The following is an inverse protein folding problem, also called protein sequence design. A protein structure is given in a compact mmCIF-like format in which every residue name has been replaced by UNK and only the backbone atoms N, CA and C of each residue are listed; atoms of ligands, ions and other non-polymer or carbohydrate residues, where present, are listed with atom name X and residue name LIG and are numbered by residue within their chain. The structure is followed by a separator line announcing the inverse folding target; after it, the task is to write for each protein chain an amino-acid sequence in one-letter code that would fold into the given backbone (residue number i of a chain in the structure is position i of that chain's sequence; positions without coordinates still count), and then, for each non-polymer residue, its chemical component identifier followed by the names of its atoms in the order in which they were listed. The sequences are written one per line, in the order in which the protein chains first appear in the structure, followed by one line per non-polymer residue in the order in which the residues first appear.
data_IF_049235382856
#
_entry.id   IF_049235382856
#
_cell.length_a   1.000
_cell.length_b   1.000
_cell.length_c   1.000
_cell.angle_alpha   90.00
_cell.angle_beta   90.00
_cell.angle_gamma   90.00
#
_symmetry.space_group_name_H-M   'P 1'
#
loop_
_entity.id
_entity.type
_entity.pdbx_description
1 polymer ?
#
# COMPACT_ATOMS: atom_id res chain seq x y z
N UNK A 1 -12.17 2.89 -6.40
CA UNK A 1 -10.99 2.32 -6.60
C UNK A 1 -10.48 1.14 -7.09
N UNK A 2 -9.66 1.20 -8.12
CA UNK A 2 -8.83 0.31 -9.11
C UNK A 2 -9.58 -1.54 -8.07
N UNK A 3 -9.86 -2.74 -8.83
CA UNK A 3 -10.60 -3.33 -8.11
C UNK A 3 -8.96 -4.43 -7.44
N UNK A 4 -9.60 -4.18 -6.32
CA UNK A 4 -8.43 -5.08 -5.27
C UNK A 4 -7.31 -4.33 -5.22
N UNK A 5 -7.43 -2.87 -5.04
CA UNK A 5 -6.53 -2.50 -4.39
C UNK A 5 -7.30 -1.80 -3.40
N UNK A 6 -6.95 -2.17 -1.92
CA UNK A 6 -7.38 -2.06 -0.68
C UNK A 6 -6.63 -0.25 0.37
N UNK A 7 -5.55 -0.24 -0.29
CA UNK A 7 -5.38 1.26 0.55
C UNK A 7 -3.59 1.62 -0.60
N UNK A 8 -3.68 3.02 -0.67
CA UNK A 8 -2.71 3.33 -1.29
C UNK A 8 -1.97 4.45 -0.44
N UNK A 9 -0.73 4.33 -0.42
CA UNK A 9 0.16 4.80 0.32
C UNK A 9 1.45 5.60 -0.45
N UNK A 10 1.60 6.93 -0.09
CA UNK A 10 3.05 8.34 -0.84
C UNK A 10 3.65 7.11 -0.95
N UNK A 11 4.60 7.38 -1.92
CA UNK A 11 6.32 6.51 -2.17
C UNK A 11 7.17 6.33 -1.00
N UNK A 12 7.43 7.99 -0.82
CA UNK A 12 7.74 7.85 1.05
C UNK A 12 7.42 6.87 1.90
N UNK A 13 6.25 6.07 2.11
CA UNK A 13 5.44 5.08 3.04
C UNK A 13 5.46 4.07 2.23
N UNK A 14 6.44 3.47 1.25
CA UNK A 14 6.76 2.29 0.86
C UNK A 14 7.20 1.70 1.71
N UNK A 15 8.45 1.59 2.53
CA UNK A 15 8.76 0.28 4.01
C UNK A 15 7.42 0.64 5.00
N UNK A 16 7.00 1.39 4.97
CA UNK A 16 5.67 0.93 6.29
C UNK A 16 4.45 0.16 5.64
N UNK A 17 3.91 0.79 4.71
CA UNK A 17 2.94 0.18 3.35
C UNK A 17 3.07 -1.85 3.20
N UNK A 18 4.75 -1.50 3.57
CA UNK A 18 5.43 -3.25 2.61
C UNK A 18 5.07 -3.79 4.81
N UNK A 19 5.82 -3.00 5.77
CA UNK A 19 5.49 -4.07 6.88
C UNK A 19 4.09 -4.21 7.23
N UNK A 20 3.04 -3.50 7.48
CA UNK A 20 1.51 -3.63 6.97
C UNK A 20 0.99 -4.68 5.87
N UNK A 21 2.06 -4.61 5.09
CA UNK A 21 1.60 -6.06 4.59
C UNK A 21 1.99 -7.26 5.08
N UNK A 22 3.30 -7.27 5.40
CA UNK A 22 4.02 -8.73 6.54
C UNK A 22 3.31 -8.95 7.33
N UNK A 23 2.53 -7.69 8.36
CA UNK A 23 1.82 -8.21 9.42
C UNK A 23 0.36 -8.26 9.30
N UNK A 24 0.16 -8.47 7.95
CA UNK A 24 -1.89 -9.24 7.74
C UNK A 24 -2.18 -7.99 8.16
N UNK A 25 -2.00 -6.83 8.33
CA UNK A 25 -2.95 -5.89 8.99
C UNK A 25 -3.97 -5.03 7.46
N UNK A 26 -3.66 -5.32 6.59
CA UNK A 26 -4.18 -5.48 5.27
C UNK A 26 -4.41 -6.31 4.16
N UNK A 27 -5.82 -6.75 3.66
CA UNK A 27 -5.74 -7.47 3.10
C UNK A 27 -6.21 -7.34 1.76
N UNK A 28 -5.03 -7.66 0.77
CA UNK A 28 -5.36 -7.09 -0.97
C UNK A 28 -4.19 -6.34 -0.94
N UNK A 29 -4.11 -6.09 -2.47
CA UNK A 29 -3.39 -5.18 -3.15
C UNK A 29 -2.95 -3.90 -2.55
N UNK A 30 -1.55 -3.21 -2.32
CA UNK A 30 -1.29 -2.01 -1.53
C UNK A 30 -0.75 -1.15 -2.83
N UNK A 31 -1.15 0.07 -3.41
CA UNK A 31 -0.46 0.89 -4.53
C UNK A 31 0.39 1.64 -3.51
N UNK A 32 1.51 2.20 -4.22
CA UNK A 32 2.26 3.22 -3.81
C UNK A 32 2.18 4.73 -4.71
N UNK A 33 1.89 5.41 -4.64
CA UNK A 33 1.96 6.59 -5.08
C UNK A 33 2.67 7.52 -5.70
N UNK A 34 3.52 7.67 -6.62
CA UNK A 34 4.86 8.44 -7.04
C UNK A 34 3.98 10.03 -7.30
N UNK A 35 4.23 10.54 -7.04
CA UNK A 35 3.75 11.86 -6.94
C UNK A 35 4.58 12.83 -7.80
N UNK A 36 4.79 12.99 -9.10
CA UNK A 36 5.86 13.77 -10.19
C UNK A 36 5.22 15.10 -9.78
#
# INVERSE_FOLDING_TARGET
MPEGITATYPWEQAPEAHRRLENRETQGKLALLHNS
#
